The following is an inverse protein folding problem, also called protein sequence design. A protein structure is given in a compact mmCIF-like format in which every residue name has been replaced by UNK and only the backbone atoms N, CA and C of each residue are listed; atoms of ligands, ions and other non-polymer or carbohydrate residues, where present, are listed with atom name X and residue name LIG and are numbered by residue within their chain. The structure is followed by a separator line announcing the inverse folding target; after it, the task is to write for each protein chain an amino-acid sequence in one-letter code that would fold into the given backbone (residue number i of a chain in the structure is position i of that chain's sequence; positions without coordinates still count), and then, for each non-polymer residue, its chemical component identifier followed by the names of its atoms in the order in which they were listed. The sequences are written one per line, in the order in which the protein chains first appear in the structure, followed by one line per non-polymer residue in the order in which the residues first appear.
data_IF_262137587521
#
_entry.id   IF_262137587521
#
_cell.length_a   1.000
_cell.length_b   1.000
_cell.length_c   1.000
_cell.angle_alpha   90.00
_cell.angle_beta   90.00
_cell.angle_gamma   90.00
#
_symmetry.space_group_name_H-M   'P 1'
#
loop_
_entity.id
_entity.type
_entity.pdbx_description
1 polymer ?
#
# COMPACT_ATOMS: atom_id res chain seq x y z
N UNK A 1 -2.95 -15.89 -14.56
CA UNK A 1 -2.05 -16.13 -13.45
C UNK A 1 -1.01 -14.92 -14.01
N UNK A 2 0.07 -14.70 -14.90
CA UNK A 2 0.91 -13.99 -15.57
C UNK A 2 0.49 -12.59 -15.09
N UNK A 3 -0.79 -12.01 -15.79
CA UNK A 3 -1.38 -10.67 -15.28
C UNK A 3 -1.50 -10.41 -14.00
N UNK A 4 -2.05 -11.56 -13.32
CA UNK A 4 -2.03 -10.94 -11.85
C UNK A 4 -1.07 -11.10 -11.34
N UNK A 5 0.05 -11.79 -11.47
CA UNK A 5 1.47 -12.05 -11.01
C UNK A 5 2.29 -10.29 -11.34
N UNK A 6 1.95 -9.77 -12.53
CA UNK A 6 2.43 -8.43 -12.84
C UNK A 6 1.66 -7.03 -11.99
N UNK A 7 0.63 -7.14 -11.80
CA UNK A 7 -0.01 -6.33 -11.25
C UNK A 7 -0.03 -6.63 -9.65
N UNK A 8 0.78 -7.89 -8.57
CA UNK A 8 1.41 -8.49 -8.16
C UNK A 8 2.73 -7.36 -7.67
N UNK A 9 3.62 -7.57 -8.20
CA UNK A 9 4.80 -6.75 -8.53
C UNK A 9 4.41 -5.25 -8.28
N UNK A 10 3.45 -4.55 -9.08
CA UNK A 10 3.50 -3.09 -9.32
C UNK A 10 2.79 -2.41 -7.82
N UNK A 11 1.91 -3.71 -6.91
CA UNK A 11 1.32 -3.08 -5.69
C UNK A 11 2.50 -3.60 -4.54
N UNK A 12 3.42 -4.31 -4.82
CA UNK A 12 4.57 -4.51 -4.26
C UNK A 12 5.63 -3.61 -4.21
N UNK A 13 5.65 -2.73 -5.39
CA UNK A 13 6.05 -1.29 -5.16
C UNK A 13 5.27 -0.48 -4.43
N UNK A 14 4.36 -0.23 -4.80
CA UNK A 14 3.60 0.58 -3.85
C UNK A 14 4.19 0.30 -1.84
N UNK A 15 3.84 -1.03 -1.78
CA UNK A 15 4.47 -1.29 0.10
C UNK A 15 5.80 -0.70 -0.10
N UNK A 16 6.29 -1.44 -0.78
CA UNK A 16 8.00 -0.94 -0.60
C UNK A 16 8.13 0.66 -0.45
N UNK A 17 7.83 1.65 -1.11
CA UNK A 17 7.39 2.76 -1.26
C UNK A 17 7.18 3.51 -0.02
N UNK A 18 6.35 3.02 0.46
CA UNK A 18 5.70 3.55 2.14
C UNK A 18 6.68 3.08 2.96
N UNK A 19 7.32 1.91 3.07
CA UNK A 19 7.91 1.06 4.00
C UNK A 19 9.30 1.97 4.05
N UNK A 20 10.06 2.34 2.95
CA UNK A 20 11.40 2.63 3.20
C UNK A 20 11.38 4.30 3.44
N UNK A 21 10.19 5.17 2.72
CA UNK A 21 10.38 6.69 2.94
C UNK A 21 9.34 7.07 3.71
N UNK A 22 8.40 6.43 4.36
CA UNK A 22 6.90 7.13 5.07
C UNK A 22 7.94 7.77 6.46
N UNK A 23 8.30 7.18 7.32
CA UNK A 23 9.07 7.27 8.37
C UNK A 23 9.98 8.72 8.13
N UNK A 24 10.91 8.58 7.29
CA UNK A 24 11.91 9.81 7.09
C UNK A 24 11.24 10.91 6.19
N UNK A 25 10.21 10.73 5.66
CA UNK A 25 9.69 11.94 5.26
C UNK A 25 8.84 12.36 6.00
N UNK A 26 8.46 11.89 7.49
CA UNK A 26 7.57 12.58 8.76
C UNK A 26 8.43 13.27 9.82
N UNK A 27 9.80 12.46 9.52
CA UNK A 27 10.97 13.29 10.52
C UNK A 27 11.69 14.39 9.21
N UNK A 28 11.61 14.32 8.04
CA UNK A 28 12.00 15.88 7.27
C UNK A 28 11.62 16.86 7.98
N UNK A 29 9.73 17.20 8.84
CA UNK A 29 9.85 18.15 8.80
C UNK A 29 10.21 18.91 10.08
N UNK A 30 11.09 18.04 10.75
CA UNK A 30 12.24 18.25 11.47
C UNK A 30 13.48 18.98 11.26
N UNK A 31 13.20 19.17 9.94
CA UNK A 31 14.61 19.95 9.86
C UNK A 31 14.53 21.47 9.41
N UNK A 32 15.22 21.80 10.29
CA UNK A 32 15.07 23.53 10.79
C UNK A 32 15.31 24.24 9.61
N UNK A 33 16.42 23.78 8.67
CA UNK A 33 16.96 24.37 7.47
C UNK A 33 15.60 24.42 6.14
N UNK A 34 15.10 23.45 6.49
CA UNK A 34 13.70 23.39 5.18
C UNK A 34 12.68 24.22 5.69
N UNK A 35 12.27 23.87 7.09
CA UNK A 35 10.57 24.27 7.49
C UNK A 35 10.95 25.27 9.10
N UNK A 36 11.84 25.77 9.20
CA UNK A 36 12.25 26.54 10.52
C UNK A 36 11.89 25.67 11.81
N UNK A 37 11.45 26.02 12.78
CA UNK A 37 11.16 25.72 14.27
C UNK A 37 10.12 25.38 14.09
N UNK A 38 9.28 25.17 13.22
CA UNK A 38 7.72 25.39 13.21
C UNK A 38 7.30 24.06 13.80
N UNK A 39 7.54 22.64 12.87
CA UNK A 39 7.36 20.90 12.91
C UNK A 39 8.15 21.08 14.58
N UNK A 40 9.36 21.39 14.76
CA UNK A 40 10.26 20.39 16.02
C UNK A 40 9.94 20.20 17.03
N UNK A 41 8.69 20.68 17.59
CA UNK A 41 8.56 20.55 18.97
C UNK A 41 6.82 19.41 18.92
N UNK A 42 6.40 19.52 17.41
CA UNK A 42 5.56 18.30 16.89
C UNK A 42 4.92 16.86 17.04
N UNK A 43 4.22 16.58 17.45
CA UNK A 43 4.12 14.80 17.93
C UNK A 43 4.32 14.13 16.76
N UNK A 44 4.10 14.78 15.55
CA UNK A 44 4.51 13.32 14.79
C UNK A 44 5.95 13.28 14.23
N UNK A 45 6.83 14.51 14.51
CA UNK A 45 7.88 14.62 14.19
C UNK A 45 8.73 13.73 15.49
N UNK A 46 8.61 14.18 16.61
CA UNK A 46 8.96 13.68 17.52
C UNK A 46 8.91 11.85 18.44
N UNK A 47 7.42 11.97 17.38
CA UNK A 47 7.47 10.02 17.64
C UNK A 47 6.78 9.32 16.71
N UNK A 48 7.33 10.11 15.06
CA UNK A 48 7.08 9.20 13.96
C UNK A 48 6.93 7.66 14.44
N UNK A 49 7.88 7.31 14.86
CA UNK A 49 7.46 5.74 15.28
C UNK A 49 5.73 4.95 15.46
N UNK A 50 5.67 5.96 16.59
CA UNK A 50 4.03 5.92 17.49
C UNK A 50 3.19 5.78 16.29
N UNK A 51 2.60 6.98 15.20
CA UNK A 51 2.26 7.20 14.22
C UNK A 51 2.69 5.93 13.00
N UNK A 52 3.37 5.25 12.89
CA UNK A 52 3.66 4.33 11.78
C UNK A 52 3.42 3.40 12.52
N UNK A 53 3.45 2.64 14.15
CA UNK A 53 3.12 1.82 14.47
C UNK A 53 1.63 1.63 14.87
N UNK A 54 0.56 2.79 14.66
CA UNK A 54 -0.90 2.59 13.92
C UNK A 54 -1.26 1.74 12.49
N UNK A 55 -0.13 1.87 11.45
CA UNK A 55 -0.33 1.11 10.68
C UNK A 55 -0.29 -0.54 10.97
N UNK A 56 0.49 -0.97 11.78
CA UNK A 56 0.50 -2.50 12.53
C UNK A 56 -0.81 -2.54 12.94
N UNK A 57 -1.76 -1.51 13.89
CA UNK A 57 -2.73 -1.48 14.46
C UNK A 57 -4.20 -1.96 14.05
N UNK A 58 -4.25 -1.14 12.66
CA UNK A 58 -4.50 -1.65 11.29
C UNK A 58 -4.79 -2.72 10.85
N UNK A 59 -4.09 -3.19 10.15
CA UNK A 59 -3.54 -4.24 9.58
C UNK A 59 -4.42 -5.16 10.37
N UNK A 60 -4.25 -5.17 11.71
CA UNK A 60 -4.41 -6.08 13.08
C UNK A 60 -5.93 -6.41 12.95
N UNK A 61 -6.24 -5.33 12.45
CA UNK A 61 -8.07 -4.82 12.51
C UNK A 61 -8.58 -5.64 11.15
N UNK A 62 -7.60 -5.25 10.29
CA UNK A 62 -8.38 -4.89 8.65
C UNK A 62 -8.76 -6.44 8.33
N UNK A 63 -7.62 -7.50 8.63
CA UNK A 63 -7.27 -8.80 8.55
C UNK A 63 -9.17 -9.87 9.18
N UNK A 64 -9.32 -8.99 10.29
CA UNK A 64 -10.72 -9.40 10.75
C UNK A 64 -11.42 -9.31 9.98
N UNK A 65 -11.53 -8.06 9.13
CA UNK A 65 -12.84 -7.60 8.09
C UNK A 65 -12.74 -8.32 6.94
N UNK A 66 -12.17 -8.93 6.05
CA UNK A 66 -11.44 -9.51 5.18
C UNK A 66 -12.53 -10.56 5.01
N UNK A 67 -12.84 -11.18 5.73
CA UNK A 67 -13.93 -12.37 5.19
C UNK A 67 -15.61 -11.79 4.92
N UNK A 68 -15.48 -10.89 5.79
CA UNK A 68 -16.81 -10.10 5.48
C UNK A 68 -16.76 -9.29 3.99
N UNK A 69 -15.51 -8.53 3.85
CA UNK A 69 -15.80 -8.18 2.99
C UNK A 69 -15.48 -8.82 1.35
N UNK A 70 -14.71 -10.43 1.45
CA UNK A 70 -14.92 -10.87 0.57
C UNK A 70 -16.29 -11.92 0.33
N UNK A 71 -16.97 -11.93 1.02
CA UNK A 71 -18.50 -12.64 1.29
C UNK A 71 -18.91 -11.50 0.41
N UNK A 72 -19.23 -10.35 0.98
CA UNK A 72 -20.01 -9.40 0.10
C UNK A 72 -19.74 -8.69 -0.99
N UNK A 73 -18.41 -8.71 -1.30
CA UNK A 73 -17.60 -7.75 -2.63
C UNK A 73 -16.90 -8.82 -3.52
N UNK A 74 -16.46 -10.22 -3.24
CA UNK A 74 -15.51 -11.07 -3.91
C UNK A 74 -14.12 -10.48 -4.08
N UNK A 75 -13.58 -11.13 -4.72
CA UNK A 75 -12.21 -11.07 -4.28
C UNK A 75 -11.22 -10.33 -5.42
N UNK A 76 -11.63 -10.28 -6.69
CA UNK A 76 -11.78 -8.63 -7.32
C UNK A 76 -11.50 -7.11 -6.95
N UNK A 77 -12.96 -7.12 -6.21
CA UNK A 77 -13.72 -6.03 -5.86
C UNK A 77 -12.62 -5.62 -4.57
N UNK A 78 -12.28 -6.45 -3.88
CA UNK A 78 -11.45 -6.26 -2.72
C UNK A 78 -10.43 -6.05 -3.03
N UNK A 79 -9.83 -6.82 -4.04
CA UNK A 79 -8.38 -6.52 -4.42
C UNK A 79 -8.31 -4.73 -5.31
N UNK A 80 -9.37 -4.54 -5.57
CA UNK A 80 -9.70 -3.09 -6.16
C UNK A 80 -9.67 -2.07 -4.84
N UNK A 81 -10.63 -2.22 -4.26
CA UNK A 81 -10.27 -1.80 -2.74
C UNK A 81 -8.95 -1.56 -2.26
N UNK A 82 -8.00 -2.08 -1.47
CA UNK A 82 -6.74 -2.48 -1.59
C UNK A 82 -6.14 -0.94 -2.57
N UNK A 83 -6.33 -1.45 -3.53
CA UNK A 83 -5.35 -0.40 -5.00
C UNK A 83 -6.10 0.99 -4.65
N UNK A 84 -7.11 1.39 -4.61
CA UNK A 84 -7.64 2.42 -4.42
C UNK A 84 -7.47 3.54 -3.06
N UNK A 85 -7.27 2.22 -1.75
CA UNK A 85 -6.85 2.66 -0.32
C UNK A 85 -5.16 3.30 -0.61
N UNK A 86 -4.22 2.62 -1.59
CA UNK A 86 -3.31 2.83 -1.62
C UNK A 86 -3.13 4.60 -2.26
N UNK A 87 -3.96 5.07 -3.32
CA UNK A 87 -3.89 6.00 -3.73
C UNK A 87 -4.58 7.03 -2.51
N UNK A 88 -5.34 6.60 -2.06
CA UNK A 88 -5.49 7.63 -0.90
C UNK A 88 -4.43 8.00 0.35
N UNK A 89 -3.98 6.75 0.68
CA UNK A 89 -3.12 6.80 1.60
C UNK A 89 -1.54 7.62 1.12
N UNK A 90 -1.16 7.30 -0.15
CA UNK A 90 -0.12 8.66 -1.23
C UNK A 90 -0.72 9.99 -0.86
N UNK A 91 -1.90 10.05 -0.86
CA UNK A 91 -2.19 11.21 -1.51
C UNK A 91 -2.36 11.93 -0.07
N UNK A 92 -3.35 11.51 1.12
CA UNK A 92 -2.98 11.62 2.69
C UNK A 92 -1.27 11.82 3.01
N UNK A 93 -0.25 11.25 2.56
CA UNK A 93 1.12 11.31 2.76
C UNK A 93 0.82 12.80 2.36
N UNK A 94 1.13 13.22 1.07
CA UNK A 94 1.48 14.35 0.58
C UNK A 94 0.80 15.67 0.81
N UNK A 95 -0.58 15.69 1.19
CA UNK A 95 -1.42 16.52 1.73
C UNK A 95 -0.78 17.11 3.19
N UNK A 96 -0.31 15.92 3.86
CA UNK A 96 -0.67 16.21 5.68
C UNK A 96 0.86 16.63 6.01
N UNK A 97 0.83 17.45 7.06
CA UNK A 97 2.01 17.72 7.80
C UNK A 97 1.73 17.41 9.57
N UNK A 98 2.75 17.59 9.74
CA UNK A 98 2.37 16.78 11.24
C UNK A 98 1.98 18.15 12.52
N UNK A 99 1.69 19.13 12.33
CA UNK A 99 0.96 20.20 12.57
C UNK A 99 -0.69 19.79 12.51
N UNK A 100 -0.72 21.40 11.78
CA UNK A 100 -2.41 20.98 11.73
C UNK A 100 -3.19 19.78 10.96
N UNK A 101 -2.29 19.58 9.91
CA UNK A 101 -2.89 18.13 8.90
C UNK A 101 -2.11 16.72 9.84
N UNK A 102 -1.96 16.73 10.84
CA UNK A 102 -1.35 15.67 11.53
C UNK A 102 -2.35 14.59 11.28
N UNK A 103 -3.82 14.84 11.70
CA UNK A 103 -4.76 13.85 10.95
C UNK A 103 -4.82 13.08 9.71
N UNK A 104 -4.27 13.63 8.79
CA UNK A 104 -4.25 13.13 7.48
C UNK A 104 -2.79 11.89 7.40
N UNK A 105 -1.90 12.30 8.44
CA UNK A 105 -0.96 11.02 8.53
C UNK A 105 -1.67 9.80 9.46
N UNK A 106 -2.24 10.29 10.17
CA UNK A 106 -2.85 9.16 11.38
C UNK A 106 -4.11 8.93 10.55
N UNK A 107 -5.15 9.17 9.80
CA UNK A 107 -6.02 8.49 8.48
C UNK A 107 -5.06 8.00 7.49
N UNK A 108 -3.75 8.06 6.92
CA UNK A 108 -3.00 7.29 6.07
C UNK A 108 -2.34 5.97 6.71
N UNK A 109 -2.22 6.02 7.86
CA UNK A 109 -1.76 4.83 8.88
C UNK A 109 -2.84 3.96 8.81
N UNK A 110 -3.96 4.21 9.35
CA UNK A 110 -5.37 3.48 9.44
C UNK A 110 -5.54 2.94 7.67
N UNK A 111 -5.74 3.46 6.28
CA UNK A 111 -5.87 3.68 5.73
C UNK A 111 -4.96 2.14 4.84
N UNK A 112 -3.89 2.05 5.70
CA UNK A 112 -2.18 1.13 5.12
C UNK A 112 -3.10 -0.37 5.36
N UNK A 113 -3.92 -0.92 6.40
CA UNK A 113 -4.23 -1.99 6.83
C UNK A 113 -5.18 -3.01 5.62
N UNK A 114 -5.75 -1.45 5.35
CA UNK A 114 -7.02 -1.87 3.90
C UNK A 114 -6.08 -2.02 2.81
N UNK A 115 -5.11 -1.30 2.88
CA UNK A 115 -4.61 -1.01 1.34
C UNK A 115 -3.48 -2.44 1.42
N UNK A 116 -2.87 -2.73 2.47
CA UNK A 116 -1.90 -3.95 2.57
C UNK A 116 -2.62 -4.87 2.32
N UNK A 117 -3.17 -5.26 3.40
CA UNK A 117 -3.64 -6.86 3.71
C UNK A 117 -4.67 -7.06 2.70
N UNK A 118 -5.51 -6.16 2.27
CA UNK A 118 -6.79 -6.58 1.31
C UNK A 118 -6.42 -7.08 -0.27
N UNK A 119 -5.13 -6.60 -0.49
CA UNK A 119 -4.80 -7.43 -1.63
C UNK A 119 -4.03 -8.45 -1.63
N UNK A 120 -3.14 -8.69 0.58
CA UNK A 120 -2.42 -9.81 0.00
C UNK A 120 -3.33 -10.98 0.34
N UNK A 121 -4.24 -10.91 0.96
CA UNK A 121 -4.83 -12.49 1.45
C UNK A 121 -5.66 -12.52 0.00
N UNK A 122 -6.67 -11.22 -0.19
CA UNK A 122 -7.20 -12.04 -2.01
C UNK A 122 -6.66 -12.30 -2.85
N UNK A 123 -5.44 -12.05 -2.88
CA UNK A 123 -4.09 -12.42 -4.16
C UNK A 123 -4.09 -13.80 -3.56
N UNK A 124 -3.82 -14.03 -2.54
CA UNK A 124 -3.45 -15.67 -1.76
C UNK A 124 -4.52 -16.19 -1.87
N UNK A 125 -5.85 -15.85 -1.60
CA UNK A 125 -6.92 -16.46 -2.24
C UNK A 125 -7.21 -17.04 -3.34
N UNK A 126 -6.96 -15.73 -4.31
CA UNK A 126 -6.92 -16.23 -5.79
C UNK A 126 -5.71 -17.15 -6.52
N UNK A 127 -4.66 -16.99 -5.97
CA UNK A 127 -3.83 -18.02 -6.38
C UNK A 127 -4.29 -19.57 -5.76
N UNK A 128 -4.66 -19.59 -4.90
CA UNK A 128 -5.00 -21.23 -4.16
C UNK A 128 -6.26 -21.48 -4.85
N UNK A 129 -7.86 -21.03 -5.97
CA UNK A 129 -8.55 -21.11 -6.03
C UNK A 129 -8.10 -21.08 -7.26
N UNK A 130 -7.59 -20.50 -8.51
CA UNK A 130 -6.75 -20.96 -9.94
C UNK A 130 -5.81 -21.92 -9.83
N UNK A 131 -5.11 -22.27 -9.34
CA UNK A 131 -3.99 -23.64 -9.19
C UNK A 131 -4.70 -24.83 -8.59
N UNK A 132 -4.04 -25.81 -9.66
CA UNK A 132 -3.76 -27.27 -8.69
C UNK A 132 -2.95 -27.77 -7.70
N UNK A 133 -3.57 -28.33 -6.54
CA UNK A 133 -2.89 -28.93 -5.38
C UNK A 133 -1.27 -28.65 -5.37
N UNK A 134 -1.02 -29.34 -6.60
CA UNK A 134 0.65 -30.16 -6.90
C UNK A 134 1.18 -28.66 -7.17
N UNK A 135 0.41 -27.79 -8.02
CA UNK A 135 1.99 -26.23 -8.08
C UNK A 135 1.64 -25.14 -7.11
N UNK A 136 0.19 -25.45 -6.22
CA UNK A 136 -0.17 -24.36 -5.36
C UNK A 136 1.01 -23.77 -4.00
N UNK A 137 1.65 -24.51 -3.96
CA UNK A 137 3.23 -24.01 -2.98
C UNK A 137 4.14 -23.48 -3.89
N UNK A 138 3.96 -23.35 -5.22
CA UNK A 138 4.93 -22.90 -6.02
C UNK A 138 4.29 -21.49 -6.17
N UNK A 139 2.87 -21.66 -6.95
CA UNK A 139 2.79 -20.07 -7.28
C UNK A 139 2.51 -19.24 -6.14
N UNK A 140 1.99 -19.15 -4.81
CA UNK A 140 1.92 -18.67 -3.77
C UNK A 140 3.71 -18.01 -3.66
N UNK A 141 4.82 -18.93 -3.99
CA UNK A 141 6.17 -18.61 -3.57
C UNK A 141 6.17 -17.56 -4.58
N UNK A 142 5.61 -17.64 -6.01
CA UNK A 142 5.76 -16.81 -7.27
C UNK A 142 4.99 -15.66 -7.09
N UNK A 143 3.73 -15.69 -6.22
CA UNK A 143 3.12 -14.29 -5.86
C UNK A 143 3.97 -13.95 -4.68
N UNK A 144 4.71 -14.38 -3.73
CA UNK A 144 5.43 -14.02 -2.92
C UNK A 144 6.74 -13.32 -3.17
N UNK A 145 7.40 -13.63 -4.19
CA UNK A 145 8.88 -12.73 -4.99
C UNK A 145 8.13 -11.87 -5.76
N UNK A 146 7.25 -11.67 -6.41
CA UNK A 146 6.54 -10.69 -7.13
C UNK A 146 6.56 -9.72 -6.48
N UNK A 147 5.55 -9.95 -5.26
CA UNK A 147 5.52 -8.85 -4.43
C UNK A 147 6.37 -7.91 -3.50
N UNK A 148 6.96 -8.80 -2.30
CA UNK A 148 8.29 -8.87 -1.83
C UNK A 148 9.45 -8.56 -1.95
N UNK A 149 9.69 -9.40 -3.66
CA UNK A 149 10.85 -9.43 -4.22
C UNK A 149 11.11 -8.44 -5.43
N UNK A 150 10.77 -8.99 -6.13
CA UNK A 150 10.67 -7.98 -7.58
C UNK A 150 10.28 -6.63 -7.27
N UNK A 151 8.83 -6.84 -6.66
CA UNK A 151 8.07 -5.22 -6.04
C UNK A 151 8.94 -4.21 -5.25
N UNK A 152 9.04 -4.71 -4.21
CA UNK A 152 9.76 -4.39 -3.40
C UNK A 152 11.57 -3.48 -3.62
N UNK A 153 12.04 -4.66 -4.55
CA UNK A 153 13.76 -4.06 -5.26
C UNK A 153 13.32 -3.22 -6.11
N UNK A 154 12.20 -2.88 -7.27
CA UNK A 154 12.11 -1.98 -8.02
C UNK A 154 11.65 -0.82 -7.57
N UNK A 155 10.73 -1.34 -6.09
CA UNK A 155 10.15 0.04 -5.79
C UNK A 155 10.96 1.00 -5.16
N UNK A 156 11.78 -0.16 -4.48
CA UNK A 156 13.03 1.23 -3.54
C UNK A 156 13.81 1.73 -4.13
N UNK A 157 14.16 1.48 -5.84
CA UNK A 157 14.90 2.49 -6.53
C UNK A 157 14.25 3.15 -6.86
N UNK A 158 13.30 2.88 -8.12
CA UNK A 158 12.54 3.90 -8.41
C UNK A 158 11.95 5.20 -7.31
N UNK A 159 11.46 4.79 -6.19
CA UNK A 159 11.21 5.89 -5.52
C UNK A 159 12.36 6.38 -4.94
N UNK A 160 13.45 6.26 -4.51
CA UNK A 160 14.79 6.92 -4.21
C UNK A 160 14.96 7.94 -5.45
N UNK A 161 14.85 7.24 -6.66
CA UNK A 161 15.24 8.44 -7.37
C UNK A 161 13.90 9.88 -7.92
N UNK A 162 12.69 9.18 -7.37
CA UNK A 162 11.57 10.17 -7.39
C UNK A 162 11.86 11.03 -6.33
N UNK A 163 12.09 10.77 -5.34
CA UNK A 163 12.22 11.51 -3.87
C UNK A 163 13.47 12.41 -4.13
N UNK A 164 14.56 11.84 -4.88
CA UNK A 164 15.90 12.67 -5.24
C UNK A 164 15.83 13.81 -6.25
N UNK A 165 14.66 13.71 -7.12
CA UNK A 165 14.57 14.80 -8.20
C UNK A 165 13.26 15.70 -8.04
N UNK A 166 12.05 15.11 -7.37
CA UNK A 166 11.04 16.26 -7.08
C UNK A 166 10.48 16.39 -5.34
N UNK A 167 11.75 15.87 -4.58
CA UNK A 167 11.62 15.94 -2.87
C UNK A 167 10.13 15.64 -2.54
N UNK A 168 10.07 16.51 -1.04
CA UNK A 168 8.85 16.08 -0.51
C UNK A 168 7.92 17.19 -0.90
N UNK A 169 6.79 17.57 -0.71
CA UNK A 169 5.77 16.40 -1.42
C UNK A 169 5.73 15.71 -2.36
N UNK A 170 5.74 16.56 -3.27
CA UNK A 170 5.40 16.18 -4.74
C UNK A 170 5.30 14.55 -4.85
N UNK A 171 6.46 14.41 -4.46
CA UNK A 171 7.02 12.48 -4.93
C UNK A 171 5.49 11.45 -4.41
N UNK A 172 5.05 12.28 -3.12
CA UNK A 172 3.74 11.53 -2.77
C UNK A 172 2.38 11.38 -3.45
N UNK A 173 2.26 13.02 -4.41
CA UNK A 173 1.61 13.22 -5.65
C UNK A 173 1.48 11.68 -6.63
N UNK A 174 3.26 12.13 -7.10
CA UNK A 174 3.73 11.05 -7.88
C UNK A 174 2.97 9.47 -7.73
N UNK A 175 3.39 9.34 -6.72
CA UNK A 175 2.96 7.95 -6.16
C UNK A 175 2.03 7.99 -5.92
N UNK A 176 0.73 8.79 -5.36
CA UNK A 176 -0.43 8.47 -5.53
C UNK A 176 -1.13 8.61 -7.20
N UNK A 177 -0.39 8.95 -8.39
CA UNK A 177 -0.77 8.80 -9.53
C UNK A 177 -0.36 7.55 -10.17
N UNK A 178 0.58 6.99 -9.83
CA UNK A 178 1.11 5.71 -10.09
C UNK A 178 0.47 4.88 -9.86
N UNK A 179 -0.38 4.63 -8.19
CA UNK A 179 -1.05 3.78 -7.75
C UNK A 179 -2.52 3.89 -8.45
N UNK A 180 -3.22 5.04 -8.66
CA UNK A 180 -3.95 5.31 -9.58
C UNK A 180 -4.13 4.38 -10.53
N UNK A 181 -3.42 4.70 -11.49
CA UNK A 181 -2.74 4.20 -13.03
C UNK A 181 -3.04 2.78 -12.90
N UNK A 182 -2.08 2.08 -11.82
CA UNK A 182 -2.52 0.70 -11.67
C UNK A 182 -3.78 0.10 -11.30
N UNK A 183 -4.65 0.62 -10.50
CA UNK A 183 -5.84 0.87 -10.37
C UNK A 183 -6.88 0.43 -11.73
N UNK A 184 -6.77 1.54 -12.10
CA UNK A 184 -7.61 1.79 -13.60
C UNK A 184 -6.91 0.65 -14.51
N UNK A 185 -5.72 0.36 -14.27
CA UNK A 185 -5.60 -0.90 -15.44
C UNK A 185 -6.03 -1.81 -15.10
N UNK A 186 -5.92 -2.25 -13.76
CA UNK A 186 -6.38 -3.82 -13.23
C UNK A 186 -7.61 -3.77 -12.98
N UNK A 187 -8.64 -2.41 -13.25
CA UNK A 187 -9.97 -2.93 -13.24
C UNK A 187 -10.17 -2.85 -14.53
N UNK A 188 -9.51 -2.97 -15.63
CA UNK A 188 -10.00 -3.07 -17.11
C UNK A 188 -9.39 -4.58 -17.57
N UNK A 189 -8.74 -4.55 -16.88
CA UNK A 189 -7.61 -6.11 -17.40
C UNK A 189 -8.04 -7.12 -17.30
N UNK A 190 -7.94 -6.86 -14.89
CA UNK A 190 -8.32 -8.13 -14.36
C UNK A 190 -9.68 -8.40 -14.75
N UNK A 191 -10.17 -9.41 -15.37
CA UNK A 191 -11.40 -10.27 -15.74
C UNK A 191 -11.46 -11.41 -15.31
N UNK A 192 -12.32 -11.28 -13.81
CA UNK A 192 -12.32 -12.26 -12.75
C UNK A 192 -13.49 -12.18 -12.27
N UNK A 193 -14.26 -13.62 -12.33
CA UNK A 193 -15.60 -13.76 -12.23
C UNK A 193 -15.83 -14.88 -10.82
N UNK A 194 -16.23 -13.87 -10.03
CA UNK A 194 -16.24 -14.65 -8.65
C UNK A 194 -17.35 -15.93 -8.71
N UNK A 195 -16.52 -16.77 -8.27
CA UNK A 195 -17.41 -18.30 -7.99
C UNK A 195 -17.69 -18.49 -6.87
N UNK A 196 -18.96 -18.41 -6.51
CA UNK A 196 -19.45 -18.48 -4.98
C UNK A 196 -18.77 -20.16 -4.35
N UNK A 197 -18.22 -19.94 -3.39
CA UNK A 197 -17.80 -21.22 -2.88
C UNK A 197 -18.98 -22.49 -2.51
N UNK A 198 -19.50 -23.14 -3.31
CA UNK A 198 -20.58 -24.06 -2.91
C UNK A 198 -20.75 -24.78 -1.44
N UNK A 199 -21.29 -23.69 -0.78
CA UNK A 199 -21.13 -24.52 0.88
C UNK A 199 -21.30 -26.28 1.11
#
# INVERSE_FOLDING_TARGET
MAIFFLFSMMLGMSLQITNAFADGYIKSFGDVAVHGEQYLDTFGVKHSTILISLSQISETLCILLIPFCLMKFGIKNVMLISMFAWVLRFGLLGAGNPGAGVWMFILSMIVYGVAFDFFNISGSLYVEQETSPSIRASAQGVFMIMTNGFGAFVGSYIAGWVVDKWAWPDSWYIFAGYALVVAVLFAIVFRYKHQPQKA
#
